data_IF_136852427642
#
_entry.id   IF_136852427642
#
_cell.length_a   1.000
_cell.length_b   1.000
_cell.length_c   1.000
_cell.angle_alpha   90.00
_cell.angle_beta   90.00
_cell.angle_gamma   90.00
#
_symmetry.space_group_name_H-M   'P 1'
#
loop_
_entity.id
_entity.type
_entity.pdbx_description
1 polymer ?
#
# COMPACT_ATOMS: atom_id res chain seq x y z
N UNK A 1 -34.33 -44.67 -7.06
CA UNK A 1 -33.67 -44.06 -8.36
C UNK A 1 -32.12 -43.54 -8.06
N UNK A 2 -31.48 -45.01 -8.25
CA UNK A 2 -30.01 -44.41 -8.02
C UNK A 2 -29.73 -43.45 -9.45
N UNK A 3 -29.00 -42.31 -9.49
CA UNK A 3 -28.26 -41.76 -10.12
C UNK A 3 -27.02 -42.16 -9.98
N UNK A 4 -26.72 -43.19 -10.62
CA UNK A 4 -25.10 -43.53 -11.33
C UNK A 4 -24.23 -42.43 -12.15
N UNK A 5 -23.43 -41.48 -11.12
CA UNK A 5 -22.56 -40.69 -11.36
C UNK A 5 -21.32 -41.53 -12.42
N UNK A 6 -21.70 -41.54 -13.34
CA UNK A 6 -20.46 -42.25 -14.41
C UNK A 6 -19.44 -40.93 -14.43
N UNK A 7 -18.56 -41.24 -13.58
CA UNK A 7 -17.14 -40.37 -13.60
C UNK A 7 -16.44 -41.02 -15.04
N UNK A 8 -16.26 -40.20 -15.97
CA UNK A 8 -15.57 -40.20 -17.06
C UNK A 8 -14.15 -39.74 -16.84
N UNK A 9 -13.39 -41.08 -16.54
CA UNK A 9 -12.06 -41.15 -15.75
C UNK A 9 -11.22 -40.94 -17.64
N UNK A 10 -11.63 -39.74 -18.01
CA UNK A 10 -10.41 -39.15 -19.34
C UNK A 10 -8.72 -38.97 -18.78
N UNK A 11 -8.13 -39.75 -19.21
CA UNK A 11 -6.93 -39.16 -18.80
C UNK A 11 -6.28 -37.84 -20.14
N UNK A 12 -7.35 -36.94 -19.40
CA UNK A 12 -6.80 -35.46 -19.68
C UNK A 12 -5.17 -35.29 -19.30
N UNK A 13 -4.68 -34.31 -20.09
CA UNK A 13 -3.75 -33.50 -19.71
C UNK A 13 -3.91 -32.63 -18.60
N UNK A 14 -3.23 -33.05 -17.36
CA UNK A 14 -3.55 -32.32 -15.72
C UNK A 14 -3.11 -31.49 -15.77
N UNK A 15 -2.10 -30.68 -16.75
CA UNK A 15 -1.22 -29.59 -16.45
C UNK A 15 -2.21 -28.34 -17.25
N UNK A 16 -3.06 -28.54 -17.57
CA UNK A 16 -4.02 -27.06 -17.83
C UNK A 16 -5.27 -26.52 -16.84
N UNK A 17 -5.17 -27.88 -16.28
CA UNK A 17 -6.17 -27.67 -15.16
C UNK A 17 -5.45 -27.49 -13.70
N UNK A 18 -3.91 -27.57 -13.86
CA UNK A 18 -3.23 -27.59 -12.29
C UNK A 18 -2.72 -25.97 -12.81
N UNK A 19 -2.46 -25.51 -14.21
CA UNK A 19 -1.84 -24.19 -14.40
C UNK A 19 -3.51 -22.94 -14.01
N UNK A 20 -4.82 -23.43 -14.36
CA UNK A 20 -5.58 -22.82 -14.13
C UNK A 20 -6.06 -22.70 -12.33
N UNK A 21 -6.04 -24.04 -11.78
CA UNK A 21 -5.82 -23.77 -10.48
C UNK A 21 -4.94 -23.24 -9.64
N UNK A 22 -3.71 -23.16 -10.29
CA UNK A 22 -2.33 -22.34 -9.78
C UNK A 22 -3.07 -20.69 -9.91
N UNK A 23 -3.38 -20.69 -11.44
CA UNK A 23 -3.26 -18.65 -11.42
C UNK A 23 -4.66 -18.66 -10.61
N UNK A 24 -5.91 -19.33 -10.29
CA UNK A 24 -7.02 -19.41 -9.58
C UNK A 24 -6.46 -18.57 -8.09
N UNK A 25 -5.64 -19.85 -7.56
CA UNK A 25 -4.92 -20.00 -5.92
C UNK A 25 -4.36 -18.73 -5.93
N UNK A 26 -3.62 -17.70 -6.89
CA UNK A 26 -2.60 -16.34 -6.93
C UNK A 26 -3.74 -16.02 -7.06
N UNK A 27 -4.71 -15.53 -7.72
CA UNK A 27 -5.55 -14.28 -7.51
C UNK A 27 -6.57 -14.60 -5.97
N UNK A 28 -7.09 -15.48 -5.45
CA UNK A 28 -7.28 -15.88 -4.05
C UNK A 28 -6.98 -15.36 -3.53
N UNK A 29 -5.36 -15.61 -2.97
CA UNK A 29 -4.81 -15.32 -2.11
C UNK A 29 -4.81 -13.62 -1.95
N UNK A 30 -4.93 -12.92 -2.98
CA UNK A 30 -4.90 -11.84 -2.64
C UNK A 30 -3.69 -11.19 -2.62
N UNK A 31 -3.84 -9.75 -2.54
CA UNK A 31 -2.51 -9.00 -2.29
C UNK A 31 -2.49 -8.45 -1.03
N UNK A 32 -1.62 -8.69 0.23
CA UNK A 32 -2.02 -8.27 1.41
C UNK A 32 -0.88 -7.24 1.42
N UNK A 33 -1.51 -5.90 1.56
CA UNK A 33 -0.76 -4.93 1.09
C UNK A 33 -0.20 -4.41 2.78
N UNK A 34 1.00 -3.97 3.12
CA UNK A 34 1.24 -3.23 4.30
C UNK A 34 0.56 -2.01 4.47
N UNK A 35 0.39 -1.91 5.83
CA UNK A 35 -0.10 -1.23 6.56
C UNK A 35 0.17 0.05 6.10
N UNK A 36 -0.13 1.28 6.06
CA UNK A 36 0.17 2.55 5.97
C UNK A 36 0.92 3.07 7.26
N UNK A 37 2.00 3.79 7.06
CA UNK A 37 2.96 4.48 8.49
C UNK A 37 2.05 5.51 8.68
N UNK A 38 1.82 5.13 10.06
CA UNK A 38 1.23 6.27 11.51
C UNK A 38 1.66 7.37 11.03
N UNK A 39 3.22 7.94 11.31
CA UNK A 39 3.71 8.51 10.86
C UNK A 39 3.66 9.74 9.72
N UNK A 40 2.61 9.00 8.72
CA UNK A 40 2.18 9.43 7.56
C UNK A 40 1.13 9.77 7.35
N UNK A 41 0.11 9.87 8.54
CA UNK A 41 -1.34 10.12 8.90
C UNK A 41 -0.94 11.63 9.89
N UNK A 42 0.13 11.89 9.96
CA UNK A 42 0.29 12.99 11.09
C UNK A 42 0.22 14.55 10.16
N UNK A 43 -0.17 15.43 11.15
CA UNK A 43 0.36 17.09 9.89
C UNK A 43 1.09 17.24 10.76
N UNK A 44 2.41 18.30 10.39
CA UNK A 44 3.15 18.98 10.89
C UNK A 44 2.45 20.32 11.47
N UNK A 45 2.12 20.62 12.47
CA UNK A 45 1.71 21.74 13.00
C UNK A 45 2.22 23.57 12.93
N UNK A 46 1.89 24.21 12.01
CA UNK A 46 1.94 25.77 11.97
C UNK A 46 2.84 26.56 13.29
N UNK A 47 3.60 27.24 13.19
CA UNK A 47 4.23 27.84 14.44
C UNK A 47 3.41 28.77 15.19
N UNK A 48 3.53 28.68 16.24
CA UNK A 48 2.82 29.59 17.05
C UNK A 48 2.90 31.00 16.93
N UNK A 49 2.09 31.84 16.51
CA UNK A 49 1.98 32.89 16.34
C UNK A 49 1.42 33.81 17.90
N UNK A 50 2.47 34.05 18.66
CA UNK A 50 1.79 34.78 19.85
C UNK A 50 1.98 36.44 19.97
N UNK A 51 1.51 36.81 20.58
CA UNK A 51 1.25 38.45 20.89
C UNK A 51 2.43 38.89 21.18
N UNK A 52 2.96 40.11 20.23
CA UNK A 52 4.73 40.31 20.41
C UNK A 52 5.19 39.68 20.07
N UNK A 53 5.17 38.71 19.45
CA UNK A 53 6.46 38.29 18.76
C UNK A 53 6.76 38.40 17.47
N UNK A 54 8.05 39.12 17.30
CA UNK A 54 9.29 39.08 16.26
C UNK A 54 8.39 38.72 14.74
N UNK A 55 7.96 38.98 13.95
CA UNK A 55 7.67 38.42 12.90
C UNK A 55 8.29 37.60 11.85
N UNK A 56 9.64 37.44 11.37
CA UNK A 56 10.72 36.76 11.11
C UNK A 56 10.94 35.74 11.96
N UNK A 57 10.83 35.48 13.43
CA UNK A 57 11.05 34.70 14.29
C UNK A 57 9.89 33.57 13.97
N UNK A 58 9.34 34.03 13.48
CA UNK A 58 7.50 33.30 13.49
C UNK A 58 7.58 32.73 11.94
N UNK A 59 8.33 33.45 10.99
CA UNK A 59 8.13 32.81 9.58
C UNK A 59 9.74 31.55 9.48
N UNK A 60 10.91 31.79 10.53
CA UNK A 60 12.11 31.22 10.94
C UNK A 60 11.34 29.43 11.20
N UNK A 61 10.64 29.67 11.76
CA UNK A 61 10.00 28.72 12.66
C UNK A 61 8.61 27.72 11.86
N UNK A 62 8.00 28.47 11.31
CA UNK A 62 7.42 27.93 9.90
C UNK A 62 7.97 27.24 8.84
N UNK A 63 9.31 28.00 8.52
CA UNK A 63 9.95 27.16 7.51
C UNK A 63 10.59 25.96 8.11
N UNK A 64 10.77 26.03 9.32
CA UNK A 64 11.56 24.28 10.67
C UNK A 64 9.87 23.25 10.20
N UNK A 65 8.60 23.97 10.27
CA UNK A 65 7.80 23.06 10.60
C UNK A 65 7.72 22.67 8.83
N UNK A 66 7.79 23.51 7.98
CA UNK A 66 7.47 22.89 6.69
C UNK A 66 8.63 21.84 6.17
N UNK A 67 10.10 22.25 6.61
CA UNK A 67 10.65 21.13 6.02
C UNK A 67 10.37 20.02 6.85
N UNK A 68 10.43 19.65 8.29
CA UNK A 68 9.92 18.85 8.55
C UNK A 68 8.53 17.65 8.23
N UNK A 69 7.71 18.70 7.50
CA UNK A 69 6.49 17.87 6.57
C UNK A 69 6.76 17.40 5.35
N UNK A 70 7.76 18.18 4.86
CA UNK A 70 8.16 17.99 3.19
C UNK A 70 8.73 16.59 3.11
N UNK A 71 10.40 16.47 4.59
CA UNK A 71 10.35 15.07 4.87
C UNK A 71 9.63 13.84 5.26
N UNK A 72 8.60 14.48 5.75
CA UNK A 72 7.66 13.10 6.03
C UNK A 72 7.11 12.74 4.53
N UNK A 73 6.74 13.81 4.21
CA UNK A 73 5.87 13.69 2.63
C UNK A 73 6.76 12.63 1.68
N UNK A 74 8.02 13.24 1.67
CA UNK A 74 9.05 12.39 0.74
C UNK A 74 9.55 10.54 1.33
N UNK A 75 9.07 10.68 2.29
CA UNK A 75 9.38 9.04 2.91
C UNK A 75 7.86 8.50 2.99
N UNK A 76 7.08 9.22 2.48
CA UNK A 76 5.77 8.73 2.42
C UNK A 76 5.38 8.39 1.10
N UNK A 77 6.06 8.98 0.23
CA UNK A 77 6.07 9.03 -1.14
C UNK A 77 7.08 7.61 -1.13
N UNK A 78 8.07 7.64 -0.84
CA UNK A 78 8.83 6.40 -1.32
C UNK A 78 7.99 4.98 -0.94
N UNK A 79 7.99 4.74 0.43
CA UNK A 79 7.13 3.84 0.84
C UNK A 79 6.00 3.32 -0.25
N UNK A 80 5.30 4.28 -0.91
CA UNK A 80 4.11 4.68 -1.21
C UNK A 80 4.99 3.49 -2.75
N UNK A 81 5.76 4.54 -3.86
CA UNK A 81 6.24 3.65 -4.58
C UNK A 81 6.64 2.49 -4.62
N UNK A 82 7.21 1.88 -3.03
CA UNK A 82 7.97 0.42 -2.92
C UNK A 82 7.21 -0.78 -2.51
N UNK A 83 5.79 -0.29 -1.97
CA UNK A 83 4.54 -0.58 -2.44
C UNK A 83 4.43 -1.21 -3.58
N UNK A 84 3.93 0.06 -4.60
CA UNK A 84 3.74 -0.08 -5.76
C UNK A 84 4.28 -1.05 -6.87
N UNK A 85 5.76 -1.00 -6.16
CA UNK A 85 6.62 -1.48 -7.48
C UNK A 85 6.94 -3.38 -7.00
N UNK A 86 6.24 -3.67 -5.96
CA UNK A 86 6.77 -4.69 -5.54
C UNK A 86 5.57 -5.63 -5.69
N UNK A 87 4.24 -4.91 -5.47
CA UNK A 87 2.77 -5.66 -5.74
C UNK A 87 2.31 -5.13 -7.37
N UNK A 88 3.26 -4.83 -8.34
CA UNK A 88 2.57 -4.32 -9.93
C UNK A 88 2.31 -5.92 -9.97
N UNK A 89 1.02 -5.81 -10.58
CA UNK A 89 0.59 -7.10 -11.33
C UNK A 89 0.89 -7.70 -12.46
N UNK A 90 2.04 -8.45 -12.97
CA UNK A 90 2.70 -9.19 -13.75
C UNK A 90 1.76 -9.68 -14.65
#
# INVERSE_FOLDING_TARGET
MLISSTVISGCTTTKRIEVAAATQGKIDAGVVLPKWPEDCRRQEAHAAVEVGAELRSVIVRERSALDRQNARTERCSIFYDDVKTRYRAK
#
